data_IF_933033324587
#
_entry.id   IF_933033324587
#
_cell.length_a   1.000
_cell.length_b   1.000
_cell.length_c   1.000
_cell.angle_alpha   90.00
_cell.angle_beta   90.00
_cell.angle_gamma   90.00
#
_symmetry.space_group_name_H-M   'P 1'
#
loop_
_entity.id
_entity.type
_entity.pdbx_description
1 polymer ?
#
# COMPACT_ATOMS: atom_id res chain seq x y z
N UNK A 1 3.39 24.91 16.55
CA UNK A 1 2.10 24.97 15.10
C UNK A 1 1.22 23.86 15.26
N UNK A 2 0.04 24.63 15.44
CA UNK A 2 -1.11 23.36 16.03
C UNK A 2 -1.59 23.11 14.31
N UNK A 3 -2.01 21.61 14.89
CA UNK A 3 -2.55 20.59 13.99
C UNK A 3 -4.01 21.40 13.43
N UNK A 4 -4.04 22.05 13.15
CA UNK A 4 -5.99 22.60 12.96
C UNK A 4 -6.07 23.37 11.61
N UNK A 5 -5.17 23.04 10.58
CA UNK A 5 -5.90 23.50 9.15
C UNK A 5 -6.65 22.53 8.26
N UNK A 6 -7.65 22.01 8.42
CA UNK A 6 -8.70 21.35 7.34
C UNK A 6 -8.12 20.96 6.19
N UNK A 7 -7.45 20.04 5.90
CA UNK A 7 -7.33 19.63 4.57
C UNK A 7 -8.61 19.37 4.08
N UNK A 8 -9.01 20.92 3.17
CA UNK A 8 -10.73 19.94 2.45
C UNK A 8 -10.14 18.78 2.12
N UNK A 9 -11.31 18.00 2.37
CA UNK A 9 -12.16 17.22 2.21
C UNK A 9 -11.66 16.40 0.72
N UNK A 10 -11.53 17.70 -0.60
CA UNK A 10 -11.46 17.63 -1.99
C UNK A 10 -9.70 17.85 -1.63
N UNK A 11 -8.74 17.86 -1.38
CA UNK A 11 -7.17 17.30 -1.44
C UNK A 11 -6.90 16.27 -0.87
N UNK A 12 -7.47 15.64 -0.04
CA UNK A 12 -7.27 14.26 0.85
C UNK A 12 -7.62 13.40 -0.36
N UNK A 13 -8.92 13.24 -1.04
CA UNK A 13 -9.25 12.62 -2.03
C UNK A 13 -8.46 12.83 -3.29
N UNK A 14 -7.98 13.65 -3.10
CA UNK A 14 -7.05 13.93 -4.85
C UNK A 14 -5.40 13.23 -3.69
N UNK A 15 -5.27 13.04 -3.18
CA UNK A 15 -3.77 12.57 -2.45
C UNK A 15 -3.96 11.09 -2.84
N UNK A 16 -5.07 10.35 -2.12
CA UNK A 16 -5.47 8.62 -2.00
C UNK A 16 -5.07 8.56 -3.63
N UNK A 17 -6.40 9.08 -4.26
CA UNK A 17 -6.62 8.81 -5.93
C UNK A 17 -5.28 8.99 -6.48
N UNK A 18 -4.77 9.66 -6.52
CA UNK A 18 -2.70 9.59 -6.78
C UNK A 18 -1.97 8.88 -6.14
N UNK A 19 -2.09 8.14 -5.18
CA UNK A 19 -1.33 7.25 -4.44
C UNK A 19 -1.81 5.99 -5.45
N UNK A 20 -3.45 5.55 -5.67
CA UNK A 20 -3.91 4.55 -6.42
C UNK A 20 -3.28 4.45 -7.52
N UNK A 21 -3.69 5.70 -8.15
CA UNK A 21 -2.91 5.87 -9.53
C UNK A 21 -1.66 5.35 -10.14
N UNK A 22 -0.83 5.55 -9.07
CA UNK A 22 0.81 4.69 -9.18
C UNK A 22 0.77 3.69 -8.73
N UNK A 23 -0.38 3.25 -8.47
CA UNK A 23 0.03 1.78 -7.93
C UNK A 23 -0.68 0.88 -9.27
N UNK A 24 -2.31 1.72 -9.54
CA UNK A 24 -3.04 0.81 -10.35
C UNK A 24 -2.55 0.95 -12.38
N UNK A 25 -3.23 0.45 -12.69
CA UNK A 25 -2.69 0.38 -14.39
C UNK A 25 -3.63 0.47 -15.83
N UNK A 26 -3.52 0.85 -16.67
CA UNK A 26 -3.91 0.58 -18.11
C UNK A 26 -5.02 1.78 -18.83
N UNK A 27 -5.50 2.86 -18.18
CA UNK A 27 -6.35 3.62 -19.71
C UNK A 27 -5.16 4.60 -19.74
N UNK A 28 -4.99 4.90 -20.90
CA UNK A 28 -3.78 5.89 -21.30
C UNK A 28 -4.44 7.59 -20.57
N UNK A 29 -6.01 7.62 -20.39
CA UNK A 29 -6.18 8.72 -19.57
C UNK A 29 -5.45 9.23 -18.10
N UNK A 30 -5.09 7.76 -17.48
CA UNK A 30 -4.12 7.69 -16.07
C UNK A 30 -2.65 7.92 -16.42
N UNK A 31 -1.73 7.41 -17.79
CA UNK A 31 -0.52 8.04 -18.05
C UNK A 31 -0.15 9.31 -18.46
N UNK A 32 -0.99 9.60 -19.11
CA UNK A 32 -1.31 11.55 -19.20
C UNK A 32 -1.69 12.10 -17.70
N UNK A 33 -1.67 11.79 -17.03
CA UNK A 33 -2.08 12.21 -15.43
C UNK A 33 -1.10 11.76 -14.58
N UNK A 34 -0.51 10.98 -14.92
CA UNK A 34 1.29 10.82 -14.23
C UNK A 34 1.96 12.06 -14.83
N UNK A 35 2.12 11.96 -16.25
CA UNK A 35 2.87 12.57 -16.96
C UNK A 35 2.97 14.26 -16.59
N UNK A 36 1.64 14.42 -16.67
CA UNK A 36 1.16 16.26 -16.10
C UNK A 36 1.71 16.66 -14.93
N UNK A 37 0.93 15.79 -13.69
CA UNK A 37 1.62 15.86 -12.49
C UNK A 37 3.14 15.11 -12.43
N UNK A 38 4.08 15.04 -12.64
CA UNK A 38 5.62 14.37 -12.91
C UNK A 38 5.43 13.25 -12.06
N UNK A 39 4.26 12.38 -11.80
CA UNK A 39 4.28 11.18 -10.83
C UNK A 39 5.15 9.93 -11.85
N UNK A 40 6.03 9.12 -10.74
CA UNK A 40 6.44 7.94 -11.28
C UNK A 40 5.60 6.90 -10.66
N UNK A 41 5.65 5.81 -11.61
CA UNK A 41 5.46 4.44 -10.71
C UNK A 41 5.68 3.74 -9.69
N UNK A 42 5.03 2.95 -8.54
CA UNK A 42 5.31 2.45 -7.73
C UNK A 42 5.33 0.94 -8.00
N UNK A 43 6.56 0.00 -7.87
CA UNK A 43 6.67 -1.03 -8.13
C UNK A 43 6.80 -2.69 -7.00
N UNK A 44 7.30 -1.41 -5.83
CA UNK A 44 6.53 -2.24 -4.91
C UNK A 44 6.24 -1.40 -3.30
N UNK A 45 5.44 -2.27 -2.69
CA UNK A 45 4.60 -1.80 -1.87
C UNK A 45 5.00 -2.56 -0.74
N UNK A 46 5.44 -2.20 0.76
CA UNK A 46 5.78 -2.58 1.85
C UNK A 46 4.84 -2.06 3.13
N UNK A 47 4.17 -2.93 3.18
CA UNK A 47 3.07 -2.54 4.09
C UNK A 47 2.48 -3.17 5.32
N UNK A 48 2.92 -2.93 6.63
CA UNK A 48 2.49 -3.75 7.65
C UNK A 48 1.38 -2.85 8.29
N UNK A 49 0.19 -3.48 8.71
CA UNK A 49 -0.94 -3.23 9.80
C UNK A 49 -0.76 -3.07 10.80
N UNK A 50 -1.05 -1.83 11.60
CA UNK A 50 -1.76 -2.42 13.11
C UNK A 50 -2.11 -3.21 13.64
N UNK A 51 -1.64 -4.14 14.64
CA UNK A 51 -2.43 -5.42 15.12
C UNK A 51 -2.72 -5.11 16.00
N UNK A 52 -4.69 -4.53 14.96
CA UNK A 52 -5.74 -4.19 15.77
C UNK A 52 -6.27 -5.54 16.74
N UNK A 53 -5.76 -6.41 16.41
CA UNK A 53 -6.07 -7.93 17.55
C UNK A 53 -5.92 -7.68 18.72
N UNK A 54 -4.33 -7.38 18.58
CA UNK A 54 -3.79 -7.36 20.59
C UNK A 54 -3.94 -5.69 20.90
N UNK A 55 -4.30 -5.06 20.01
CA UNK A 55 -5.24 -3.58 20.96
C UNK A 55 -6.19 -4.43 21.53
N UNK A 56 -7.12 -4.56 21.00
CA UNK A 56 -8.58 -4.90 21.29
C UNK A 56 -8.09 -6.70 22.59
N UNK A 57 -7.38 -7.09 22.62
CA UNK A 57 -7.19 -7.85 23.50
C UNK A 57 -6.40 -7.20 24.63
N UNK A 58 -6.02 -6.45 24.79
CA UNK A 58 -5.43 -5.75 26.26
C UNK A 58 -7.03 -5.42 27.26
N UNK A 59 -6.68 -5.57 28.25
CA UNK A 59 -7.44 -5.66 29.39
C UNK A 59 -8.07 -4.07 29.80
N UNK A 60 -9.34 -3.76 29.75
CA UNK A 60 -9.69 -2.17 29.55
C UNK A 60 -9.76 -1.83 28.42
N UNK A 61 -9.06 -2.10 27.69
CA UNK A 61 -8.93 -1.63 25.91
C UNK A 61 -10.57 -0.58 26.00
N UNK A 62 -10.12 0.42 25.69
CA UNK A 62 -11.55 1.66 25.35
C UNK A 62 -11.95 1.61 24.02
N UNK A 63 -13.20 1.60 24.19
CA UNK A 63 -13.55 2.26 22.60
C UNK A 63 -13.19 3.15 21.63
N UNK A 64 -12.18 4.25 22.27
CA UNK A 64 -11.92 5.13 21.44
C UNK A 64 -9.97 3.99 21.13
N UNK A 65 -9.52 3.83 21.90
CA UNK A 65 -7.94 3.18 21.80
C UNK A 65 -8.51 2.12 20.78
N UNK A 66 -9.67 1.60 20.42
CA UNK A 66 -9.97 0.58 19.27
C UNK A 66 -10.32 1.15 17.98
N UNK A 67 -10.72 2.40 18.31
CA UNK A 67 -11.22 3.05 17.12
C UNK A 67 -9.62 3.70 16.55
N UNK A 68 -9.23 4.54 17.19
CA UNK A 68 -7.54 4.90 17.18
C UNK A 68 -6.68 3.34 16.21
N UNK A 69 -6.63 2.64 16.48
CA UNK A 69 -5.99 1.70 15.81
C UNK A 69 -6.67 0.82 14.49
N UNK A 70 -7.34 1.26 14.35
CA UNK A 70 -8.28 1.26 12.83
C UNK A 70 -7.88 1.63 11.65
N UNK A 71 -6.95 0.72 10.85
CA UNK A 71 -5.79 1.19 9.83
C UNK A 71 -6.63 1.06 8.75
N UNK A 72 -7.18 1.82 7.60
CA UNK A 72 -7.53 2.41 6.84
C UNK A 72 -6.75 2.43 5.71
N UNK A 73 -5.12 3.00 5.64
CA UNK A 73 -4.59 3.28 4.82
C UNK A 73 -3.83 2.13 4.18
N UNK A 74 -3.57 1.72 5.46
CA UNK A 74 -2.54 0.45 5.33
C UNK A 74 -3.46 -1.13 4.71
N UNK A 75 -4.43 -1.23 4.57
CA UNK A 75 -5.39 -1.88 4.15
C UNK A 75 -5.62 -1.54 2.95
N UNK A 76 -5.95 -0.30 2.79
CA UNK A 76 -6.34 0.24 1.60
C UNK A 76 -5.32 -0.04 0.51
N UNK A 77 -4.29 0.57 0.87
CA UNK A 77 -2.61 -0.03 0.53
C UNK A 77 -2.47 -1.23 -0.19
N UNK A 78 -2.28 -1.99 0.59
CA UNK A 78 -2.20 -3.86 0.77
C UNK A 78 -2.77 -3.95 -0.86
N UNK A 79 -4.81 -3.89 -0.45
CA UNK A 79 -5.64 -4.18 -1.21
C UNK A 79 -5.10 -3.66 -2.99
N UNK A 80 -4.71 -2.82 -2.99
CA UNK A 80 -4.54 -1.76 -4.50
C UNK A 80 -3.18 -2.35 -5.37
N UNK A 81 -2.38 -2.61 -3.98
CA UNK A 81 -1.01 -3.01 -4.42
C UNK A 81 -1.23 -4.70 -4.93
N UNK A 82 -1.85 -5.46 -4.38
CA UNK A 82 -2.33 -6.75 -4.51
C UNK A 82 -3.00 -7.21 -5.34
N UNK A 83 -4.13 -6.43 -6.07
CA UNK A 83 -5.24 -6.22 -7.19
C UNK A 83 -4.01 -6.11 -8.52
N UNK A 84 -2.95 -5.48 -8.12
CA UNK A 84 -2.09 -5.01 -9.52
C UNK A 84 -1.13 -5.99 -9.23
N UNK A 85 -0.90 -6.67 -8.79
CA UNK A 85 0.38 -7.70 -8.36
C UNK A 85 1.14 -8.31 -10.02
N UNK A 86 0.39 -7.54 -11.11
CA UNK A 86 0.89 -7.91 -12.12
C UNK A 86 1.98 -7.02 -12.60
N UNK A 87 2.02 -5.95 -11.82
CA UNK A 87 3.44 -5.07 -11.97
C UNK A 87 3.80 -4.70 -10.57
N UNK A 88 3.13 -4.68 -9.69
CA UNK A 88 3.23 -4.17 -8.43
C UNK A 88 3.67 -5.60 -7.69
N UNK A 89 4.66 -5.42 -7.28
CA UNK A 89 5.08 -6.29 -5.64
C UNK A 89 5.12 -5.69 -4.65
N UNK A 90 3.89 -6.71 -3.73
CA UNK A 90 3.32 -6.30 -2.47
C UNK A 90 3.93 -6.89 -1.50
N UNK A 91 4.53 -6.67 0.01
CA UNK A 91 4.91 -7.27 1.17
C UNK A 91 3.67 -6.50 2.14
N UNK A 92 3.44 -7.49 2.88
CA UNK A 92 2.68 -7.52 4.10
C UNK A 92 3.43 -7.92 5.75
N UNK A 93 4.43 -8.89 5.27
CA UNK A 93 4.93 -9.73 6.48
C UNK A 93 6.26 -9.69 6.21
N UNK A 94 7.42 -9.34 7.13
CA UNK A 94 8.51 -8.93 7.64
C UNK A 94 9.80 -10.42 6.69
N UNK A 95 9.16 -11.66 7.06
CA UNK A 95 9.58 -12.83 6.86
C UNK A 95 9.83 -13.22 5.50
N UNK A 96 8.87 -12.34 4.63
CA UNK A 96 8.77 -12.62 2.93
C UNK A 96 10.18 -11.38 2.69
N UNK A 97 11.22 -10.41 3.06
CA UNK A 97 12.05 -9.61 2.74
C UNK A 97 13.46 -10.31 2.00
N UNK A 98 13.93 -11.24 3.19
CA UNK A 98 15.09 -12.13 2.47
C UNK A 98 14.43 -12.62 0.66
N UNK A 99 13.32 -13.45 0.59
CA UNK A 99 13.08 -14.31 0.02
C UNK A 99 12.95 -13.38 -1.08
N UNK A 100 12.05 -11.89 -1.06
CA UNK A 100 12.15 -10.59 -2.11
C UNK A 100 13.42 -10.38 -2.86
N UNK A 101 14.84 -10.20 -1.64
CA UNK A 101 15.57 -9.62 -1.94
C UNK A 101 16.74 -11.16 -2.82
N UNK A 102 16.54 -11.68 -2.40
CA UNK A 102 17.21 -12.96 -3.78
C UNK A 102 16.24 -12.97 -5.04
N UNK A 103 15.05 -12.84 -4.65
CA UNK A 103 14.72 -12.74 -6.75
C UNK A 103 15.08 -11.42 -7.14
N UNK A 104 14.90 -10.36 -6.76
CA UNK A 104 15.79 -9.00 -6.97
C UNK A 104 17.18 -8.99 -7.81
N UNK A 105 17.65 -9.98 -6.86
CA UNK A 105 19.34 -9.92 -7.06
C UNK A 105 19.94 -10.80 -8.15
N UNK A 106 19.01 -12.12 -8.48
CA UNK A 106 19.27 -13.20 -9.01
C UNK A 106 17.98 -12.93 -10.51
N UNK A 107 17.17 -11.77 -10.42
CA UNK A 107 16.59 -11.61 -11.98
C UNK A 107 16.22 -10.28 -11.95
N UNK A 108 17.78 -9.90 -11.91
CA UNK A 108 17.69 -8.09 -12.45
C UNK A 108 16.81 -7.62 -12.46
N UNK A 109 15.71 -7.21 -11.33
CA UNK A 109 14.63 -6.73 -10.95
C UNK A 109 13.28 -7.19 -11.63
N UNK A 110 13.23 -8.70 -12.20
CA UNK A 110 12.37 -8.84 -12.73
C UNK A 110 11.80 -10.03 -12.17
N UNK A 111 10.57 -10.18 -11.14
CA UNK A 111 9.94 -11.11 -10.44
C UNK A 111 9.51 -12.19 -10.82
N UNK A 112 9.01 -13.52 -10.91
CA UNK A 112 8.70 -14.49 -11.47
C UNK A 112 7.09 -14.47 -11.12
N UNK A 113 6.31 -14.24 -11.94
CA UNK A 113 4.77 -13.67 -12.12
C UNK A 113 4.06 -14.75 -10.83
N UNK A 114 4.63 -15.77 -10.92
CA UNK A 114 3.80 -16.88 -9.62
C UNK A 114 4.29 -16.32 -8.44
N UNK A 115 5.62 -15.22 -8.32
CA UNK A 115 6.40 -14.90 -7.20
C UNK A 115 5.56 -13.95 -6.51
N UNK A 116 5.10 -13.32 -7.81
CA UNK A 116 4.28 -12.21 -7.23
C UNK A 116 2.92 -12.45 -6.85
N UNK A 117 2.15 -13.68 -7.47
CA UNK A 117 1.18 -13.88 -7.14
C UNK A 117 0.79 -14.95 -5.97
N UNK A 118 1.57 -15.21 -5.13
CA UNK A 118 1.85 -15.89 -4.31
C UNK A 118 1.95 -14.87 -3.17
N UNK A 119 2.75 -13.58 -3.54
CA UNK A 119 2.56 -12.27 -2.11
C UNK A 119 1.44 -11.56 -1.90
N UNK A 120 0.50 -11.96 -3.51
CA UNK A 120 -0.78 -11.25 -3.50
C UNK A 120 -1.67 -11.46 -2.47
N UNK A 121 -1.69 -13.36 -2.55
CA UNK A 121 -2.70 -14.31 -2.38
C UNK A 121 -2.32 -14.32 -0.67
N UNK A 122 -2.00 -13.91 0.26
CA UNK A 122 -1.29 -14.24 1.16
C UNK A 122 -1.86 -13.12 2.27
#
# INVERSE_FOLDING_TARGET
>A
MKFGDAISCTHLERAALFLFSKIASRPESWLRNLQINKFKFIDVVVCNLYPFRATIAVPNCSLEAAIENIDIGGVTLLRAAAKNHSRVTVICDPYDYERVLEQVTLSNSDYCRCFQNDLATM
#
